data_IF_074804049736
#
_entry.id   IF_074804049736
#
_cell.length_a   1.000
_cell.length_b   1.000
_cell.length_c   1.000
_cell.angle_alpha   90.00
_cell.angle_beta   90.00
_cell.angle_gamma   90.00
#
_symmetry.space_group_name_H-M   'P 1'
#
loop_
_entity.id
_entity.type
_entity.pdbx_description
1 polymer ?
#
# COMPACT_ATOMS: atom_id res chain seq x y z
N UNK A 1 2.21 8.38 20.20
CA UNK A 1 0.76 7.72 19.78
C UNK A 1 -0.50 8.23 19.78
N UNK A 2 -1.35 8.27 19.61
CA UNK A 2 -2.81 9.28 19.31
C UNK A 2 -3.05 9.31 21.45
N UNK A 3 -3.21 9.94 21.79
CA UNK A 3 -3.47 10.39 23.42
C UNK A 3 -5.16 9.74 23.87
N UNK A 4 -5.68 9.13 22.72
CA UNK A 4 -6.73 9.11 23.33
C UNK A 4 -7.39 7.32 23.10
N UNK A 5 -6.42 6.66 22.52
CA UNK A 5 -6.65 5.19 22.56
C UNK A 5 -7.53 4.67 21.69
N UNK A 6 -8.25 5.59 20.44
CA UNK A 6 -9.84 5.61 19.92
C UNK A 6 -9.37 4.97 18.55
N UNK A 7 -10.11 4.08 17.98
CA UNK A 7 -10.00 2.79 17.43
C UNK A 7 -11.29 3.06 16.63
N UNK A 8 -11.47 2.55 15.37
CA UNK A 8 -12.55 2.07 14.48
C UNK A 8 -12.52 0.76 14.13
N UNK A 9 -13.34 -0.09 14.29
CA UNK A 9 -13.50 -1.17 13.97
C UNK A 9 -14.70 -1.94 12.90
N UNK A 10 -14.48 -2.38 11.72
CA UNK A 10 -15.01 -2.74 10.78
C UNK A 10 -15.28 -3.91 10.22
N UNK A 11 -16.36 -4.64 9.68
CA UNK A 11 -16.21 -6.04 9.22
C UNK A 11 -15.57 -6.12 7.81
N UNK A 12 -15.70 -5.56 7.05
CA UNK A 12 -15.27 -5.14 5.41
C UNK A 12 -14.35 -4.09 5.34
N UNK A 13 -13.50 -4.24 3.97
CA UNK A 13 -12.51 -3.14 3.45
C UNK A 13 -13.41 -1.84 3.23
N UNK A 14 -14.62 -2.12 2.73
CA UNK A 14 -15.64 -1.33 2.23
C UNK A 14 -16.67 -0.38 2.99
N UNK A 15 -16.21 -0.80 4.06
CA UNK A 15 -16.99 -0.30 5.44
C UNK A 15 -16.36 0.47 6.28
N UNK A 16 -14.65 0.31 5.70
CA UNK A 16 -13.44 0.93 6.59
C UNK A 16 -13.62 2.18 5.69
N UNK A 17 -13.77 2.41 3.96
CA UNK A 17 -13.18 3.03 3.00
C UNK A 17 -13.93 4.13 3.29
N UNK A 18 -15.50 3.69 3.59
CA UNK A 18 -16.81 4.14 3.56
C UNK A 18 -16.58 5.34 4.58
N UNK A 19 -16.46 4.73 5.87
CA UNK A 19 -16.06 5.64 7.19
C UNK A 19 -15.40 6.40 6.57
N UNK A 20 -13.64 6.32 6.64
CA UNK A 20 -12.71 6.70 6.70
C UNK A 20 -13.40 8.08 5.41
N UNK A 21 -13.82 7.83 4.45
CA UNK A 21 -13.77 8.89 3.26
C UNK A 21 -14.50 9.92 3.60
N UNK A 22 -15.92 9.49 4.85
CA UNK A 22 -16.66 10.11 5.27
C UNK A 22 -15.57 11.64 6.75
N UNK A 23 -14.55 11.49 6.57
CA UNK A 23 -13.73 12.02 7.64
C UNK A 23 -12.61 12.67 6.82
N UNK A 24 -12.77 12.93 5.88
CA UNK A 24 -11.58 13.72 4.39
C UNK A 24 -11.52 15.31 5.08
N UNK A 25 -12.87 15.69 6.33
CA UNK A 25 -11.98 16.92 6.91
C UNK A 25 -10.83 16.77 7.77
N UNK A 26 -10.28 15.67 8.56
CA UNK A 26 -9.61 15.25 9.57
C UNK A 26 -8.49 14.48 9.11
N UNK A 27 -8.46 13.86 7.97
CA UNK A 27 -7.64 12.43 7.45
C UNK A 27 -7.08 12.97 5.71
N UNK A 28 -6.04 13.36 5.93
CA UNK A 28 -5.03 13.36 4.27
C UNK A 28 -4.76 11.83 3.86
N UNK A 29 -4.11 11.06 3.83
CA UNK A 29 -4.41 9.95 3.73
C UNK A 29 -4.26 8.40 4.61
N UNK A 30 -5.52 7.77 3.46
CA UNK A 30 -4.91 6.29 4.08
C UNK A 30 -4.39 5.26 3.52
N UNK A 31 -3.64 4.76 4.78
CA UNK A 31 -2.84 3.59 4.79
C UNK A 31 -2.97 2.51 5.15
N UNK A 32 -3.34 1.34 3.77
CA UNK A 32 -3.65 0.09 3.97
C UNK A 32 -1.98 -0.48 4.47
N UNK A 33 -1.88 -1.24 5.99
CA UNK A 33 -0.63 -2.03 6.34
C UNK A 33 -0.77 -3.12 6.34
N UNK A 34 -2.00 -3.84 5.57
CA UNK A 34 -2.12 -5.08 5.60
C UNK A 34 -2.91 -6.12 6.61
N UNK A 35 -3.42 -7.41 6.77
CA UNK A 35 -2.63 -8.13 5.94
C UNK A 35 -3.08 -8.51 4.63
N UNK A 36 -2.53 -9.91 3.81
CA UNK A 36 -2.89 -10.32 2.67
C UNK A 36 -4.55 -9.98 2.11
N UNK A 37 -5.66 -10.10 2.96
CA UNK A 37 -7.04 -10.04 2.44
C UNK A 37 -7.69 -7.94 2.18
N UNK A 38 -7.14 -7.57 3.05
CA UNK A 38 -6.90 -5.56 2.55
C UNK A 38 -6.03 -5.63 1.26
N UNK A 39 -5.05 -6.15 1.52
CA UNK A 39 -4.14 -5.68 0.41
C UNK A 39 -4.70 -6.30 -1.00
N UNK A 40 -5.29 -7.59 -1.31
CA UNK A 40 -6.23 -8.05 -2.20
C UNK A 40 -7.32 -7.37 -2.84
N UNK A 41 -7.87 -6.63 -1.44
CA UNK A 41 -9.21 -5.47 -1.68
C UNK A 41 -8.35 -3.98 -2.29
N UNK A 42 -7.54 -3.34 -1.57
CA UNK A 42 -7.09 -2.63 -1.53
C UNK A 42 -6.42 -2.50 -3.10
N UNK A 43 -5.41 -3.37 -3.71
CA UNK A 43 -5.18 -3.39 -5.26
C UNK A 43 -6.17 -3.79 -6.08
N UNK A 44 -7.70 -3.51 -6.03
CA UNK A 44 -8.85 -3.83 -6.42
C UNK A 44 -9.51 -2.26 -6.40
N UNK A 45 -9.23 -1.27 -4.99
CA UNK A 45 -9.82 0.07 -4.99
C UNK A 45 -9.53 0.91 -6.15
N UNK A 46 -10.37 1.70 -6.92
CA UNK A 46 -10.18 2.63 -7.54
C UNK A 46 -9.70 3.93 -6.74
N UNK A 47 -9.46 4.15 -5.61
CA UNK A 47 -8.77 4.77 -4.77
C UNK A 47 -6.98 4.59 -4.82
N UNK A 48 -7.00 3.44 -5.05
CA UNK A 48 -5.56 3.47 -4.47
C UNK A 48 -4.50 4.19 -5.42
N UNK A 49 -3.50 4.74 -5.14
CA UNK A 49 -3.15 5.46 -5.64
C UNK A 49 -1.56 5.19 -5.75
N UNK A 50 -0.99 4.78 -4.72
CA UNK A 50 0.30 4.38 -4.66
C UNK A 50 0.77 3.08 -3.94
N UNK A 51 1.49 2.24 -4.74
CA UNK A 51 1.98 1.02 -3.34
C UNK A 51 3.51 0.98 -2.88
N UNK A 52 3.92 1.20 -1.57
CA UNK A 52 5.44 1.17 -1.17
C UNK A 52 5.29 -0.48 -0.95
N UNK A 53 6.98 -0.93 -1.19
CA UNK A 53 7.44 -2.02 -1.40
C UNK A 53 8.11 -2.08 -0.74
N UNK A 54 8.78 -2.68 0.42
CA UNK A 54 10.41 -3.55 0.73
C UNK A 54 10.42 -4.30 -0.15
N UNK A 55 10.89 -4.80 -1.06
CA UNK A 55 11.65 -5.31 -1.39
C UNK A 55 12.39 -6.51 -0.72
N UNK A 56 12.61 -7.77 -0.11
CA UNK A 56 13.75 -8.57 0.74
C UNK A 56 14.51 -9.39 0.11
N UNK A 57 15.50 -9.30 -0.27
CA UNK A 57 15.96 -10.19 -1.48
C UNK A 57 16.28 -11.32 -0.43
N UNK A 58 15.81 -12.68 -1.10
CA UNK A 58 16.07 -13.91 -0.64
C UNK A 58 14.94 -15.21 -0.38
N UNK A 59 14.70 -15.88 -0.19
CA UNK A 59 13.65 -16.71 0.31
C UNK A 59 13.25 -17.17 1.66
N UNK A 60 12.59 -17.16 2.46
CA UNK A 60 11.97 -17.03 3.43
C UNK A 60 10.87 -18.16 3.68
N UNK A 61 10.50 -18.81 4.65
CA UNK A 61 9.55 -19.38 5.30
C UNK A 61 8.58 -18.96 5.68
N UNK A 62 7.21 -18.75 4.75
CA UNK A 62 5.81 -18.07 5.01
C UNK A 62 4.51 -18.61 4.67
N UNK A 63 3.44 -18.41 5.25
CA UNK A 63 2.29 -19.40 5.68
C UNK A 63 1.25 -18.68 4.70
N UNK A 64 1.86 -16.87 4.86
CA UNK A 64 0.45 -15.71 4.27
C UNK A 64 1.61 -15.16 2.95
N UNK A 65 1.52 -15.07 1.99
CA UNK A 65 1.97 -14.41 0.86
C UNK A 65 0.76 -12.83 0.51
N UNK A 66 2.06 -12.31 0.04
CA UNK A 66 1.05 -10.87 -1.06
C UNK A 66 0.54 -11.77 -1.84
N UNK A 67 -0.67 -10.69 -1.77
CA UNK A 67 -1.32 -11.18 -3.44
C UNK A 67 -0.46 -10.94 -4.61
N UNK A 68 -0.94 -11.41 -5.93
CA UNK A 68 -0.23 -10.70 -6.89
C UNK A 68 -0.89 -9.67 -7.23
N UNK A 69 0.25 -8.96 -8.04
CA UNK A 69 0.29 -7.36 -8.43
C UNK A 69 0.07 -7.65 -9.72
N UNK A 70 -0.56 -6.89 -11.06
CA UNK A 70 -0.89 -6.82 -12.08
C UNK A 70 0.24 -5.46 -12.18
N UNK A 71 1.88 -5.60 -12.37
CA UNK A 71 2.33 -4.22 -12.90
C UNK A 71 2.29 -3.83 -13.78
N UNK A 72 1.20 -3.84 -14.60
CA UNK A 72 1.07 -3.43 -15.75
C UNK A 72 0.24 -2.20 -15.50
N UNK A 73 -0.36 -2.51 -14.32
CA UNK A 73 -1.04 -0.85 -13.97
C UNK A 73 -0.63 0.04 -13.31
N UNK A 74 1.02 0.29 -13.05
CA UNK A 74 1.20 0.88 -12.16
C UNK A 74 2.45 1.49 -12.77
N UNK A 75 3.01 2.68 -12.90
CA UNK A 75 4.67 3.35 -12.90
C UNK A 75 5.07 2.95 -12.14
N UNK A 76 6.57 2.42 -11.86
CA UNK A 76 7.66 3.06 -11.13
C UNK A 76 8.12 4.22 -10.93
N UNK A 77 8.12 4.80 -9.55
CA UNK A 77 9.04 5.73 -9.53
C UNK A 77 10.01 6.18 -9.24
N UNK A 78 10.78 6.77 -10.15
CA UNK A 78 12.14 7.01 -10.78
C UNK A 78 12.86 7.87 -9.50
N UNK A 79 12.67 7.73 -7.92
CA UNK A 79 13.34 9.11 -7.63
C UNK A 79 15.25 7.95 -6.95
N UNK A 80 15.67 9.11 -6.43
CA UNK A 80 16.92 9.37 -5.78
C UNK A 80 17.27 8.04 -4.18
N UNK A 81 16.34 7.60 -3.92
CA UNK A 81 16.58 7.00 -2.71
C UNK A 81 15.88 5.44 -2.98
N UNK A 82 15.14 5.14 -4.06
CA UNK A 82 14.17 4.18 -4.51
C UNK A 82 15.03 3.01 -4.93
N UNK A 83 16.58 2.89 -5.11
CA UNK A 83 17.02 1.62 -5.38
C UNK A 83 18.42 1.56 -5.13
N UNK A 84 18.51 2.57 -3.86
CA UNK A 84 19.72 1.89 -2.60
C UNK A 84 19.75 0.63 -2.30
N UNK A 85 20.41 -0.18 -2.83
CA UNK A 85 20.43 -1.77 -2.05
C UNK A 85 20.68 -1.34 -0.41
N UNK A 86 20.15 -2.37 0.57
CA UNK A 86 19.99 -1.70 1.61
C UNK A 86 20.76 -3.25 2.26
N UNK A 87 21.36 -3.16 3.75
CA UNK A 87 21.74 -4.47 4.25
C UNK A 87 21.39 -4.36 5.90
N UNK A 88 20.96 -5.84 6.21
CA UNK A 88 20.70 -5.25 8.21
C UNK A 88 20.40 -6.79 8.14
N UNK A 89 21.71 -7.47 9.01
CA UNK A 89 22.27 -8.66 9.52
C UNK A 89 22.06 -9.46 8.39
N UNK A 90 22.94 -9.42 7.00
CA UNK A 90 23.34 -9.92 6.14
C UNK A 90 22.13 -9.88 4.86
N UNK A 91 21.02 -9.71 5.33
CA UNK A 91 19.91 -9.57 4.53
C UNK A 91 19.53 -8.39 3.90
N UNK A 92 19.65 -8.52 2.07
CA UNK A 92 19.65 -7.09 1.50
C UNK A 92 17.94 -7.02 1.03
N UNK A 93 17.99 -5.60 0.94
CA UNK A 93 16.48 -5.07 0.78
C UNK A 93 16.68 -4.04 -0.09
N UNK A 94 15.53 -3.73 -0.37
CA UNK A 94 15.17 -2.25 -1.37
C UNK A 94 13.61 -1.77 -1.19
N UNK A 95 13.78 -0.32 -1.57
CA UNK A 95 12.60 0.23 -1.08
C UNK A 95 12.12 0.50 -2.58
N UNK A 96 10.78 0.25 -3.10
CA UNK A 96 10.26 0.86 -4.52
C UNK A 96 8.42 1.31 -4.43
N UNK A 97 9.00 2.17 -4.35
CA UNK A 97 7.10 2.75 -4.61
C UNK A 97 6.63 2.68 -6.57
N UNK A 98 5.57 2.64 -6.44
CA UNK A 98 4.80 2.23 -8.06
C UNK A 98 3.56 3.52 -7.34
N UNK A 99 3.17 4.25 -8.46
CA UNK A 99 2.07 4.75 -8.65
C UNK A 99 1.13 4.27 -9.69
N UNK A 100 0.15 4.06 -9.33
CA UNK A 100 -0.81 3.75 -10.01
C UNK A 100 -1.21 4.40 -11.48
N UNK A 101 -1.57 3.68 -12.61
CA UNK A 101 -1.57 4.27 -13.92
C UNK A 101 -3.26 4.54 -13.58
N UNK A 102 -3.69 5.73 -13.94
CA UNK A 102 -5.32 6.04 -13.44
C UNK A 102 -5.77 5.67 -14.95
N UNK A 103 -6.43 4.71 -15.24
CA UNK A 103 -7.70 4.57 -16.12
C UNK A 103 -8.64 5.76 -16.14
N UNK A 104 -8.35 7.00 -15.98
CA UNK A 104 -9.83 7.74 -16.12
C UNK A 104 -8.45 9.08 -16.59
N UNK A 105 -8.42 9.38 -18.40
CA UNK A 105 -8.27 10.78 -18.52
C UNK A 105 -9.25 11.54 -17.67
N UNK A 106 -8.55 12.58 -17.25
CA UNK A 106 -9.36 13.22 -16.64
C UNK A 106 -9.56 14.66 -18.17
N UNK A 107 -10.32 14.49 -18.44
CA UNK A 107 -10.92 15.48 -19.53
C UNK A 107 -11.49 16.42 -18.56
N UNK A 108 -11.24 17.81 -19.08
CA UNK A 108 -11.95 19.19 -18.44
C UNK A 108 -11.40 19.63 -17.64
#
# INVERSE_FOLDING_TARGET
EPHDGSYIVTRTFENAIDILNGMSDKIETIWDIGGRRPYEEGLKSSQLRQIYVTFVEGDFDADVFFPDIDFQKFSKHNGDQQSSQHQYEGIAYRFETFNALNTNSELS
#
